data_IF_406678220043
#
_entry.id   IF_406678220043
#
_cell.length_a   1.000
_cell.length_b   1.000
_cell.length_c   1.000
_cell.angle_alpha   90.00
_cell.angle_beta   90.00
_cell.angle_gamma   90.00
#
_symmetry.space_group_name_H-M   'P 1'
#
loop_
_entity.id
_entity.type
_entity.pdbx_description
1 polymer ?
#
# COMPACT_ATOMS: atom_id res chain seq x y z
N UNK A 1 35.77 29.20 38.89
CA UNK A 1 34.19 29.40 38.94
C UNK A 1 33.35 28.30 38.03
N UNK A 2 32.28 27.63 38.92
CA UNK A 2 31.95 26.46 38.02
C UNK A 2 30.34 27.09 37.80
N UNK A 3 30.35 26.86 36.35
CA UNK A 3 29.15 27.20 35.87
C UNK A 3 28.38 26.06 35.49
N UNK A 4 26.63 25.83 36.32
CA UNK A 4 25.78 24.86 36.29
C UNK A 4 24.91 25.16 34.82
N UNK A 5 25.26 24.31 33.93
CA UNK A 5 23.67 24.98 33.12
C UNK A 5 22.60 23.48 33.39
N UNK A 6 21.86 23.78 33.08
CA UNK A 6 20.85 23.17 33.51
C UNK A 6 19.94 22.38 31.89
N UNK A 7 20.00 21.56 31.53
CA UNK A 7 19.48 20.87 29.93
C UNK A 7 18.16 20.61 30.27
N UNK A 8 17.15 20.86 29.76
CA UNK A 8 15.71 20.54 29.88
C UNK A 8 15.22 20.00 28.45
N UNK A 9 13.99 19.22 27.67
CA UNK A 9 13.85 19.15 26.80
C UNK A 9 14.11 17.88 26.08
N UNK A 10 15.03 16.77 26.57
CA UNK A 10 15.59 16.11 25.55
C UNK A 10 14.63 14.65 25.81
N UNK A 11 13.50 14.42 26.54
CA UNK A 11 12.86 13.41 26.54
C UNK A 11 11.81 13.84 25.77
N UNK A 12 11.17 15.04 25.28
CA UNK A 12 10.36 15.13 24.40
C UNK A 12 11.10 15.16 22.61
N UNK A 13 12.62 15.74 22.23
CA UNK A 13 13.09 15.64 21.70
C UNK A 13 13.28 13.99 21.22
N UNK A 14 13.75 13.30 22.52
CA UNK A 14 13.60 11.71 22.06
C UNK A 14 12.37 11.07 21.65
N UNK A 15 11.02 11.18 22.29
CA UNK A 15 9.61 10.93 21.71
C UNK A 15 9.33 11.15 20.39
N UNK A 16 9.64 12.56 19.65
CA UNK A 16 9.41 13.27 18.55
C UNK A 16 10.25 12.35 17.36
N UNK A 17 11.86 11.63 18.00
CA UNK A 17 12.43 10.84 17.16
C UNK A 17 12.81 9.53 17.44
N UNK A 18 11.88 9.07 18.20
CA UNK A 18 10.94 7.96 17.78
C UNK A 18 9.95 7.61 17.09
N UNK A 19 9.12 8.42 16.51
CA UNK A 19 7.82 8.82 15.97
C UNK A 19 8.81 8.43 14.60
N UNK A 20 9.22 9.45 14.32
CA UNK A 20 9.79 10.27 13.04
C UNK A 20 10.55 8.72 12.65
N UNK A 21 11.44 7.85 13.59
CA UNK A 21 11.90 6.69 13.29
C UNK A 21 10.90 5.68 12.58
N UNK A 22 9.84 5.28 13.46
CA UNK A 22 8.47 4.44 12.86
C UNK A 22 8.23 4.64 11.60
N UNK A 23 7.87 6.06 11.53
CA UNK A 23 7.51 6.55 10.00
C UNK A 23 7.72 6.74 8.78
N UNK A 24 9.27 6.62 9.38
CA UNK A 24 10.41 6.02 7.81
C UNK A 24 10.37 4.89 7.57
N UNK A 25 10.78 3.92 9.14
CA UNK A 25 10.19 2.53 8.48
C UNK A 25 9.16 2.13 8.06
N UNK A 26 7.98 2.15 8.31
CA UNK A 26 6.50 2.19 7.45
C UNK A 26 6.63 2.99 6.33
N UNK A 27 7.43 4.08 6.14
CA UNK A 27 7.50 4.41 4.36
C UNK A 27 8.26 3.41 3.78
N UNK A 28 9.86 3.29 3.71
CA UNK A 28 10.55 2.32 3.25
C UNK A 28 9.65 0.87 3.20
N UNK A 29 9.25 0.13 3.95
CA UNK A 29 8.31 -1.12 3.58
C UNK A 29 7.37 -1.21 3.06
N UNK A 30 6.72 0.33 3.03
CA UNK A 30 5.19 0.48 1.61
C UNK A 30 6.26 0.47 0.44
N UNK A 31 7.17 1.29 0.04
CA UNK A 31 7.89 1.85 -1.26
C UNK A 31 8.84 -0.04 -1.79
N UNK A 32 9.59 -0.62 -0.58
CA UNK A 32 9.57 -1.33 -1.48
C UNK A 32 8.98 -2.78 -1.52
N UNK A 33 7.87 -2.71 -0.56
CA UNK A 33 6.75 -3.94 -1.16
C UNK A 33 6.32 -3.21 -1.99
N UNK A 34 5.79 -2.31 -2.28
CA UNK A 34 5.95 -2.30 -3.56
C UNK A 34 5.99 -2.38 -4.95
N UNK A 35 7.33 -2.02 -4.94
CA UNK A 35 8.26 -2.01 -5.88
C UNK A 35 8.34 -3.88 -5.81
N UNK A 36 8.75 -4.67 -5.10
CA UNK A 36 8.61 -5.83 -4.73
C UNK A 36 7.12 -6.77 -5.56
N UNK A 37 6.14 -5.96 -5.75
CA UNK A 37 4.89 -6.21 -6.48
C UNK A 37 4.61 -6.15 -7.84
N UNK A 38 5.42 -5.09 -8.68
CA UNK A 38 5.73 -4.79 -9.79
C UNK A 38 5.23 -6.00 -10.99
N UNK A 39 6.05 -7.18 -10.65
CA UNK A 39 5.72 -8.31 -11.55
C UNK A 39 4.46 -8.87 -11.19
N UNK A 40 3.81 -8.69 -10.72
CA UNK A 40 2.52 -9.45 -9.87
C UNK A 40 1.67 -8.75 -10.69
N UNK A 41 1.73 -7.34 -10.72
CA UNK A 41 0.77 -5.89 -11.31
C UNK A 41 0.80 -6.38 -12.67
N UNK A 42 2.31 -6.57 -13.48
CA UNK A 42 2.00 -6.86 -15.03
C UNK A 42 1.49 -7.90 -15.26
N UNK A 43 1.87 -9.16 -14.45
CA UNK A 43 1.03 -10.69 -14.94
C UNK A 43 -0.49 -10.25 -14.93
N UNK A 44 -0.98 -9.74 -13.83
CA UNK A 44 -2.31 -9.39 -13.53
C UNK A 44 -3.04 -8.95 -14.84
N UNK A 45 -2.45 -7.87 -14.89
CA UNK A 45 -2.83 -7.02 -15.71
C UNK A 45 -2.90 -7.89 -17.29
N UNK A 46 -1.79 -8.80 -17.71
CA UNK A 46 -2.21 -9.34 -18.70
C UNK A 46 -2.53 -10.41 -19.05
N UNK A 47 -3.20 -11.33 -17.88
CA UNK A 47 -4.22 -11.94 -17.58
C UNK A 47 -5.82 -11.85 -17.53
N UNK A 48 -5.61 -10.48 -17.20
CA UNK A 48 -7.05 -9.90 -16.83
C UNK A 48 -7.66 -10.28 -18.46
N UNK A 49 -9.44 -10.23 -17.83
CA UNK A 49 -10.27 -10.49 -18.97
C UNK A 49 -9.83 -8.94 -19.78
N UNK A 50 -10.05 -8.85 -21.03
CA UNK A 50 -10.00 -7.72 -22.16
C UNK A 50 -11.19 -8.14 -23.28
N UNK A 51 -12.14 -7.49 -23.09
CA UNK A 51 -12.98 -7.39 -24.37
C UNK A 51 -13.10 -5.92 -25.16
N UNK A 52 -12.67 -6.05 -26.46
CA UNK A 52 -12.49 -4.81 -27.14
C UNK A 52 -13.90 -4.24 -27.38
N UNK A 53 -14.89 -5.16 -27.67
CA UNK A 53 -16.17 -4.54 -27.85
C UNK A 53 -16.94 -3.32 -26.76
N UNK A 54 -16.42 -3.50 -24.96
CA UNK A 54 -16.98 -2.89 -23.98
C UNK A 54 -15.97 -1.14 -24.21
N UNK A 55 -16.75 -0.34 -24.33
CA UNK A 55 -16.06 0.85 -24.47
C UNK A 55 -16.00 1.83 -22.68
N UNK A 56 -16.64 0.49 -21.83
CA UNK A 56 -16.54 1.18 -20.50
C UNK A 56 -15.04 0.70 -20.11
N UNK A 57 -14.40 1.32 -18.44
CA UNK A 57 -13.16 1.25 -17.82
C UNK A 57 -13.34 -0.53 -17.67
N UNK A 58 -12.33 -1.23 -18.59
CA UNK A 58 -12.07 -2.46 -17.95
C UNK A 58 -11.26 -3.17 -17.12
N UNK A 59 -11.69 -4.40 -16.28
CA UNK A 59 -10.73 -4.64 -15.31
C UNK A 59 -9.61 -4.41 -15.43
N UNK A 60 -8.98 -4.65 -16.05
CA UNK A 60 -7.15 -4.50 -16.33
C UNK A 60 -6.68 -3.13 -15.72
N UNK A 61 -7.91 -1.71 -16.28
CA UNK A 61 -7.31 -0.71 -15.87
C UNK A 61 -7.06 -0.56 -14.54
N UNK A 62 -8.33 -1.24 -13.60
CA UNK A 62 -8.50 -0.97 -12.27
C UNK A 62 -7.69 -1.61 -11.24
N UNK A 63 -6.54 -2.49 -12.34
CA UNK A 63 -5.71 -3.55 -10.96
C UNK A 63 -4.35 -2.40 -10.70
N UNK A 64 -4.13 -2.70 -9.54
CA UNK A 64 -3.20 -1.80 -8.99
C UNK A 64 -2.73 -2.14 -7.76
N UNK A 65 -1.51 -1.76 -6.78
CA UNK A 65 -1.07 -1.97 -6.13
C UNK A 65 -0.98 -1.26 -5.00
N UNK A 66 -1.96 -1.42 -3.71
CA UNK A 66 -2.25 -1.17 -2.42
C UNK A 66 -1.41 -1.82 -1.30
N UNK A 67 -1.38 -0.53 -0.67
CA UNK A 67 -0.81 -1.01 0.75
C UNK A 67 -1.09 -0.71 2.08
N UNK A 68 -1.85 -0.95 3.04
CA UNK A 68 -2.35 -1.01 4.08
C UNK A 68 -1.86 -1.16 5.19
N UNK A 69 -2.01 -0.75 6.89
CA UNK A 69 -1.75 -1.28 8.27
C UNK A 69 -2.39 -2.75 8.15
N UNK A 70 -1.63 -3.83 8.65
CA UNK A 70 -1.75 -4.75 9.04
C UNK A 70 -2.68 -5.17 10.03
N UNK A 71 -3.64 -5.53 10.01
CA UNK A 71 -4.17 -5.80 11.10
C UNK A 71 -4.05 -7.26 12.29
N UNK A 72 -3.34 -7.87 11.75
CA UNK A 72 -2.99 -9.00 12.32
C UNK A 72 -1.17 -9.06 13.04
N UNK A 73 -0.49 -8.44 12.42
CA UNK A 73 0.36 -8.04 12.38
C UNK A 73 0.96 -5.96 12.95
N UNK A 74 1.27 -5.88 14.34
CA UNK A 74 1.62 -4.72 14.60
C UNK A 74 2.90 -4.52 14.08
N UNK A 75 2.76 -2.55 13.28
CA UNK A 75 3.81 -2.63 12.49
C UNK A 75 4.34 -2.99 11.47
N UNK A 76 3.39 -3.76 10.78
CA UNK A 76 3.23 -4.71 9.41
C UNK A 76 3.05 -4.05 8.62
N UNK A 77 3.26 -4.05 7.63
CA UNK A 77 2.51 -2.99 6.12
C UNK A 77 1.55 -4.38 5.11
N UNK A 78 0.68 -4.26 5.31
CA UNK A 78 -0.05 -5.39 4.16
C UNK A 78 0.30 -4.92 2.69
N UNK A 79 0.39 -5.63 1.50
CA UNK A 79 0.88 -5.41 0.49
C UNK A 79 -0.30 -6.51 -0.68
N UNK A 80 -1.10 -5.52 -1.12
CA UNK A 80 -2.29 -6.40 -2.30
C UNK A 80 -1.92 -5.48 -3.51
N UNK A 81 -2.32 -6.54 -4.43
CA UNK A 81 -2.38 -6.68 -6.16
C UNK A 81 -4.01 -6.97 -6.65
N UNK A 82 -4.84 -6.07 -7.02
CA UNK A 82 -6.07 -6.71 -7.56
C UNK A 82 -6.85 -5.42 -8.31
N UNK A 83 -7.96 -5.33 -8.82
CA UNK A 83 -9.12 -4.37 -9.28
C UNK A 83 -9.30 -3.28 -8.01
N UNK A 84 -9.92 -2.63 -8.64
CA UNK A 84 -10.53 -1.28 -7.83
C UNK A 84 -11.59 -2.18 -6.89
N UNK A 85 -12.78 -2.29 -5.72
CA UNK A 85 -14.00 -2.06 -5.35
C UNK A 85 -14.87 -1.79 -6.63
N UNK A 86 -14.78 -0.48 -6.82
CA UNK A 86 -15.81 0.09 -7.77
C UNK A 86 -16.20 -0.90 -8.98
N UNK A 87 -14.91 -1.55 -9.72
CA UNK A 87 -14.43 -2.43 -10.74
C UNK A 87 -15.31 -3.57 -10.36
N UNK A 88 -14.62 -4.35 -9.42
CA UNK A 88 -14.72 -5.78 -8.77
C UNK A 88 -16.62 -5.95 -8.73
N UNK A 89 -17.41 -5.24 -8.09
CA UNK A 89 -18.77 -5.57 -8.06
C UNK A 89 -19.49 -5.22 -9.74
N UNK A 90 -19.12 -4.42 -10.66
CA UNK A 90 -19.44 -4.34 -11.22
C UNK A 90 -19.12 -5.41 -12.43
N UNK A 91 -17.83 -6.38 -12.29
CA UNK A 91 -17.43 -7.29 -12.99
C UNK A 91 -18.26 -8.51 -12.75
N UNK A 92 -18.65 -8.71 -11.23
CA UNK A 92 -19.48 -9.85 -10.57
C UNK A 92 -20.62 -9.82 -10.67
N UNK A 93 -21.39 -8.26 -11.08
CA UNK A 93 -22.87 -8.25 -11.70
C UNK A 93 -22.96 -8.43 -12.93
N UNK A 94 -21.35 -8.72 -13.63
CA UNK A 94 -21.80 -8.85 -15.44
C UNK A 94 -21.37 -10.43 -15.40
N UNK A 95 -20.76 -10.89 -14.51
CA UNK A 95 -20.91 -12.02 -14.97
C UNK A 95 -19.55 -13.03 -15.56
N UNK A 96 -18.53 -11.49 -15.30
CA UNK A 96 -17.13 -12.21 -15.95
C UNK A 96 -16.06 -13.26 -15.62
N UNK A 97 -17.05 -13.59 -15.03
CA UNK A 97 -16.02 -14.99 -13.88
C UNK A 97 -16.19 -16.31 -13.64
N UNK A 98 -17.38 -16.21 -14.53
CA UNK A 98 -17.75 -17.83 -15.02
C UNK A 98 -16.91 -18.52 -15.80
N UNK A 99 -15.89 -18.79 -15.60
CA UNK A 99 -14.75 -19.95 -15.94
C UNK A 99 -13.48 -20.40 -15.12
#
# INVERSE_FOLDING_TARGET
>A
MNITMKVEGLRELGEVLQRLEKDVQIKILRQSGKSAMVPVLEDMKTHAGFDETVASEHMRDSIKIRSSRSKKTKGAVLITVGPTKKTLYESESAGIWHH
#
